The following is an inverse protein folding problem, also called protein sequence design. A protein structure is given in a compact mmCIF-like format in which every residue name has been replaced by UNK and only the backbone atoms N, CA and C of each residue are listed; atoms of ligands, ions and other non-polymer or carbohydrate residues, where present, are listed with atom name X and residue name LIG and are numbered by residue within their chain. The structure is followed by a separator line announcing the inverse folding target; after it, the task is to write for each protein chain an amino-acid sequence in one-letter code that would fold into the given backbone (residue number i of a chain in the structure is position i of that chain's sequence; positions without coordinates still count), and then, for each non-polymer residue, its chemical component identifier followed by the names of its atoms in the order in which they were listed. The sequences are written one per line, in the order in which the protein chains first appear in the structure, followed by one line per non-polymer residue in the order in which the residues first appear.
data_IF_427188946788
#
_entry.id   IF_427188946788
#
_cell.length_a   1.000
_cell.length_b   1.000
_cell.length_c   1.000
_cell.angle_alpha   90.00
_cell.angle_beta   90.00
_cell.angle_gamma   90.00
#
_symmetry.space_group_name_H-M   'P 1'
#
loop_
_entity.id
_entity.type
_entity.pdbx_description
1 polymer ?
#
# COMPACT_ATOMS: atom_id res chain seq x y z
N UNK A 1 -0.66 -24.51 -12.97
CA UNK A 1 0.98 -23.36 -12.42
C UNK A 1 0.72 -24.48 -11.03
N UNK A 2 2.43 -25.11 -11.23
CA UNK A 2 2.59 -26.09 -10.14
C UNK A 2 2.53 -25.19 -8.82
N UNK A 3 2.27 -24.69 -7.85
CA UNK A 3 2.58 -24.17 -6.65
C UNK A 3 3.27 -24.73 -5.42
N UNK A 4 3.66 -23.79 -4.45
CA UNK A 4 4.45 -24.49 -3.38
C UNK A 4 3.73 -25.05 -2.30
N UNK A 5 2.27 -24.98 -2.49
CA UNK A 5 1.52 -25.83 -2.22
C UNK A 5 1.30 -27.45 -2.42
N UNK A 6 0.99 -27.42 -3.23
CA UNK A 6 1.65 -28.50 -4.41
C UNK A 6 2.60 -29.73 -3.89
N UNK A 7 3.58 -28.84 -4.33
CA UNK A 7 5.18 -29.23 -3.44
C UNK A 7 5.11 -30.26 -2.12
N UNK A 8 3.86 -29.33 -1.57
CA UNK A 8 3.60 -30.17 0.08
C UNK A 8 3.04 -31.06 0.17
N UNK A 9 1.89 -30.81 -0.68
CA UNK A 9 0.80 -31.65 -1.35
C UNK A 9 -0.31 -31.42 -0.12
N UNK A 10 -0.50 -29.90 -0.46
CA UNK A 10 -1.47 -29.36 1.02
C UNK A 10 -2.60 -28.39 -0.10
N UNK A 11 -3.56 -27.97 0.12
CA UNK A 11 -4.62 -27.03 -0.01
C UNK A 11 -3.96 -25.86 -0.36
N UNK A 12 -4.25 -24.66 -1.13
CA UNK A 12 -3.88 -23.74 -0.99
C UNK A 12 -4.58 -22.57 -0.21
N UNK A 13 -3.72 -21.84 0.61
CA UNK A 13 -4.22 -21.17 2.44
C UNK A 13 -4.09 -22.31 3.17
N UNK A 14 -3.28 -23.18 3.37
CA UNK A 14 -3.21 -24.24 4.74
C UNK A 14 -2.61 -23.68 5.75
N UNK A 15 -3.27 -23.95 6.68
CA UNK A 15 -2.76 -22.96 8.41
C UNK A 15 -1.28 -23.70 7.91
N UNK A 16 -0.64 -22.59 9.29
CA UNK A 16 0.75 -22.65 9.43
C UNK A 16 0.87 -23.96 10.13
N UNK A 17 0.08 -24.65 10.65
CA UNK A 17 0.19 -25.97 11.62
C UNK A 17 0.28 -26.99 10.87
N UNK A 18 -0.73 -27.06 9.53
CA UNK A 18 -1.04 -27.96 8.72
C UNK A 18 0.71 -27.99 7.99
N UNK A 19 1.17 -26.99 7.64
CA UNK A 19 2.62 -26.87 6.97
C UNK A 19 3.74 -27.47 7.60
N UNK A 20 3.80 -27.11 9.20
CA UNK A 20 4.01 -27.81 10.21
C UNK A 20 4.07 -29.12 10.00
N UNK A 21 3.14 -29.63 10.38
CA UNK A 21 3.20 -31.19 10.38
C UNK A 21 3.28 -31.85 9.02
N UNK A 22 3.19 -31.43 7.94
CA UNK A 22 2.87 -31.76 6.61
C UNK A 22 4.90 -31.99 6.39
N UNK A 23 5.35 -30.52 6.61
CA UNK A 23 6.96 -30.75 6.68
C UNK A 23 7.20 -31.66 7.64
N UNK A 24 7.28 -32.19 8.74
CA UNK A 24 8.18 -33.50 9.48
C UNK A 24 7.68 -34.43 8.76
N UNK A 25 6.25 -34.92 8.45
CA UNK A 25 5.86 -36.00 7.37
C UNK A 25 7.09 -35.86 6.00
N UNK A 26 7.08 -35.19 5.16
CA UNK A 26 7.85 -35.44 4.43
C UNK A 26 9.31 -35.62 4.36
N UNK A 27 9.86 -34.51 5.40
CA UNK A 27 11.14 -34.73 6.20
C UNK A 27 11.53 -35.99 6.47
N UNK A 28 10.47 -36.77 7.47
CA UNK A 28 11.15 -38.75 7.64
C UNK A 28 11.02 -39.06 6.16
N UNK A 29 10.25 -38.83 5.38
CA UNK A 29 10.24 -39.55 3.83
C UNK A 29 11.50 -39.62 2.88
N UNK A 30 11.92 -38.29 3.10
CA UNK A 30 12.90 -38.16 2.18
C UNK A 30 14.74 -37.51 2.50
N UNK A 31 14.41 -38.27 4.12
CA UNK A 31 15.67 -37.59 4.82
C UNK A 31 16.98 -38.25 4.26
N UNK A 32 17.98 -37.40 4.05
CA UNK A 32 19.57 -37.58 3.11
C UNK A 32 19.84 -39.24 3.79
N UNK A 33 19.82 -39.53 5.27
CA UNK A 33 20.45 -40.81 5.27
C UNK A 33 19.58 -42.43 5.03
N UNK A 34 18.08 -41.83 4.42
CA UNK A 34 17.66 -43.26 4.34
C UNK A 34 17.39 -42.88 2.51
N UNK A 35 18.12 -42.01 2.27
CA UNK A 35 17.75 -42.03 0.53
C UNK A 35 19.05 -41.66 -0.65
N UNK A 36 19.85 -42.35 -0.59
CA UNK A 36 21.13 -42.10 -1.60
C UNK A 36 20.61 -41.63 -2.86
N UNK A 37 19.19 -41.77 -3.41
CA UNK A 37 18.56 -41.50 -4.37
C UNK A 37 18.47 -40.10 -5.44
N UNK A 38 19.53 -39.50 -5.98
CA UNK A 38 19.37 -38.29 -6.48
C UNK A 38 18.43 -37.70 -6.90
N UNK A 39 17.35 -37.93 -7.28
CA UNK A 39 15.59 -37.81 -7.54
C UNK A 39 15.12 -37.27 -6.04
N UNK A 40 14.84 -38.28 -5.08
CA UNK A 40 14.68 -37.72 -3.66
C UNK A 40 15.87 -36.77 -3.18
N UNK A 41 16.73 -36.00 -2.90
CA UNK A 41 17.67 -35.19 -2.91
C UNK A 41 17.31 -34.05 -3.40
N UNK A 42 16.72 -34.29 -4.59
CA UNK A 42 16.17 -32.53 -5.48
C UNK A 42 14.44 -32.61 -4.76
N UNK A 43 13.62 -33.77 -4.58
CA UNK A 43 12.85 -33.42 -4.24
C UNK A 43 12.50 -32.99 -2.99
N UNK A 44 13.46 -33.19 -1.87
CA UNK A 44 13.93 -32.92 -0.34
C UNK A 44 13.85 -31.33 -0.75
N UNK A 45 14.80 -30.84 -1.81
CA UNK A 45 15.20 -29.74 -2.00
C UNK A 45 14.04 -28.65 -2.32
N UNK A 46 13.29 -28.86 -3.24
CA UNK A 46 12.09 -28.43 -3.29
C UNK A 46 10.83 -28.06 -1.73
N UNK A 47 10.85 -29.52 -1.29
CA UNK A 47 10.21 -29.54 0.25
C UNK A 47 10.79 -28.27 0.49
N UNK A 48 11.75 -28.22 0.97
CA UNK A 48 12.89 -27.42 2.19
C UNK A 48 12.70 -25.77 1.48
N UNK A 49 12.24 -25.64 0.17
CA UNK A 49 12.31 -24.41 -0.43
C UNK A 49 10.89 -23.85 -0.44
N UNK A 50 9.66 -24.90 -0.37
CA UNK A 50 8.41 -24.35 -0.07
C UNK A 50 8.32 -24.53 1.48
N UNK A 51 8.59 -25.07 2.30
CA UNK A 51 8.86 -24.84 3.68
C UNK A 51 9.31 -23.85 3.85
N UNK A 52 10.19 -23.30 3.46
CA UNK A 52 10.94 -21.91 3.99
C UNK A 52 9.91 -20.59 3.25
N UNK A 53 9.70 -20.61 2.14
CA UNK A 53 8.86 -19.67 1.84
C UNK A 53 7.29 -20.23 2.33
N UNK A 54 6.32 -21.00 2.70
CA UNK A 54 5.46 -21.19 3.58
C UNK A 54 5.51 -20.43 4.66
N UNK A 55 6.44 -21.32 5.42
CA UNK A 55 6.51 -21.06 6.89
C UNK A 55 6.50 -20.07 7.42
N UNK A 56 7.52 -18.68 6.40
CA UNK A 56 7.39 -17.67 7.08
C UNK A 56 6.29 -16.37 6.53
N UNK A 57 5.64 -15.90 7.34
CA UNK A 57 4.16 -15.16 7.15
C UNK A 57 4.38 -13.83 5.99
N UNK A 58 5.86 -13.68 6.06
CA UNK A 58 5.91 -12.52 5.16
C UNK A 58 6.18 -13.16 3.69
N UNK A 59 7.48 -13.63 3.53
CA UNK A 59 7.21 -15.11 2.32
C UNK A 59 6.18 -15.54 1.98
N UNK A 60 5.24 -16.06 2.31
CA UNK A 60 4.44 -16.75 2.00
C UNK A 60 2.88 -15.42 1.88
N UNK A 61 3.54 -14.71 2.41
CA UNK A 61 2.17 -12.99 1.80
C UNK A 61 2.92 -12.85 0.17
N UNK A 62 4.39 -12.57 -0.04
CA UNK A 62 4.85 -11.77 -0.73
C UNK A 62 4.78 -13.07 -1.80
N UNK A 63 4.71 -14.38 -1.89
CA UNK A 63 4.42 -15.14 -2.58
C UNK A 63 2.85 -15.48 -3.50
N UNK A 64 1.90 -15.12 -2.26
CA UNK A 64 0.61 -15.13 -2.92
C UNK A 64 0.75 -13.84 -3.50
N UNK A 65 0.92 -12.97 -3.75
CA UNK A 65 0.74 -11.34 -4.32
C UNK A 65 1.41 -11.71 -5.62
N UNK A 66 2.90 -12.68 -5.86
CA UNK A 66 3.39 -12.35 -7.03
C UNK A 66 2.50 -13.50 -7.86
N UNK A 67 2.10 -14.52 -7.22
CA UNK A 67 0.93 -15.69 -8.13
C UNK A 67 -0.32 -14.80 -8.53
N UNK A 68 -0.34 -13.87 -7.97
CA UNK A 68 -1.71 -13.18 -8.14
C UNK A 68 -1.55 -12.02 -9.51
N UNK A 69 -0.14 -11.37 -9.37
CA UNK A 69 -0.20 -10.63 -10.23
C UNK A 69 0.52 -11.37 -11.71
N UNK A 70 0.93 -12.79 -11.85
CA UNK A 70 1.24 -13.66 -12.72
C UNK A 70 0.07 -14.25 -13.07
N UNK A 71 -1.16 -14.33 -12.53
CA UNK A 71 -2.65 -14.31 -12.94
C UNK A 71 -3.09 -13.40 -13.74
N UNK A 72 -3.20 -12.65 -13.58
CA UNK A 72 -3.48 -10.82 -13.98
C UNK A 72 -2.99 -10.51 -15.36
N UNK A 73 -1.60 -10.80 -15.13
CA UNK A 73 -0.47 -10.34 -16.55
C UNK A 73 -1.39 -11.52 -17.08
N UNK A 74 -1.52 -12.76 -17.49
CA UNK A 74 -1.71 -13.90 -18.02
C UNK A 74 -3.54 -13.73 -19.11
N UNK A 75 -4.18 -12.68 -17.94
CA UNK A 75 -5.61 -12.37 -18.17
C UNK A 75 -5.86 -11.28 -19.53
N UNK A 76 -4.69 -10.23 -18.99
CA UNK A 76 -4.46 -9.02 -19.92
C UNK A 76 -3.43 -9.18 -21.02
N UNK A 77 -3.15 -10.30 -21.58
CA UNK A 77 -2.28 -10.87 -22.81
C UNK A 77 -3.61 -11.27 -23.54
N UNK A 78 -4.35 -11.85 -23.34
CA UNK A 78 -5.50 -11.94 -24.40
C UNK A 78 -5.94 -11.22 -25.39
N UNK A 79 -5.73 -11.20 -26.82
CA UNK A 79 -5.53 -10.51 -27.81
C UNK A 79 -7.64 -9.84 -27.56
N UNK A 80 -7.55 -8.62 -27.65
CA UNK A 80 -9.07 -8.33 -28.07
C UNK A 80 -9.23 -8.43 -29.43
N UNK A 81 -10.07 -8.64 -29.77
CA UNK A 81 -10.97 -8.63 -31.53
C UNK A 81 -11.23 -7.22 -31.65
N UNK A 82 -10.31 -6.85 -32.88
CA UNK A 82 -10.35 -5.63 -33.65
C UNK A 82 -12.05 -5.01 -34.21
N UNK A 83 -12.45 -4.01 -34.18
CA UNK A 83 -13.95 -3.23 -34.36
C UNK A 83 -14.04 -3.18 -35.65
N UNK A 84 -14.61 -3.86 -36.50
CA UNK A 84 -15.55 -3.62 -36.89
C UNK A 84 -16.76 -3.50 -36.49
N UNK A 85 -17.37 -2.07 -37.50
CA UNK A 85 -18.74 -1.66 -36.80
C UNK A 85 -19.78 -2.84 -37.60
N UNK A 86 -20.70 -3.77 -36.18
CA UNK A 86 -21.43 -4.73 -36.84
C UNK A 86 -22.94 -4.51 -35.13
N UNK A 87 -23.61 -4.79 -35.59
CA UNK A 87 -24.45 -4.58 -34.56
C UNK A 87 -23.98 -5.30 -33.24
N UNK A 88 -24.36 -4.36 -31.90
CA UNK A 88 -23.99 -4.96 -30.70
C UNK A 88 -24.15 -6.81 -30.63
N UNK A 89 -23.20 -7.51 -29.85
CA UNK A 89 -23.96 -8.82 -29.97
C UNK A 89 -24.59 -8.83 -28.56
N UNK A 90 -25.44 -9.18 -28.17
CA UNK A 90 -26.19 -9.58 -26.89
C UNK A 90 -24.93 -9.90 -25.82
N UNK A 91 -24.49 -9.05 -24.74
CA UNK A 91 -23.55 -9.20 -23.57
C UNK A 91 -23.55 -10.84 -23.32
N UNK A 92 -23.05 -11.66 -23.08
CA UNK A 92 -23.00 -13.07 -22.69
C UNK A 92 -23.93 -13.23 -21.53
N UNK A 93 -25.40 -13.85 -21.44
CA UNK A 93 -25.07 -14.14 -20.37
C UNK A 93 -24.75 -15.09 -19.51
N UNK A 94 -24.49 -14.98 -18.05
CA UNK A 94 -23.78 -15.62 -17.31
C UNK A 94 -22.61 -16.04 -17.17
N UNK A 95 -21.48 -15.69 -16.16
CA UNK A 95 -20.26 -15.78 -16.17
C UNK A 95 -20.39 -17.12 -15.23
N UNK A 96 -19.84 -18.33 -15.40
CA UNK A 96 -19.99 -19.50 -14.69
C UNK A 96 -20.08 -19.48 -13.34
N UNK A 97 -21.40 -19.57 -13.01
CA UNK A 97 -21.59 -19.27 -10.67
C UNK A 97 -19.93 -19.62 -10.23
N UNK A 98 -19.48 -20.17 -10.70
CA UNK A 98 -18.39 -21.07 -9.80
C UNK A 98 -17.27 -20.03 -9.97
N UNK A 99 -17.05 -19.42 -11.25
CA UNK A 99 -15.87 -18.48 -11.15
C UNK A 99 -15.91 -17.26 -10.53
N UNK A 100 -17.36 -16.80 -10.54
CA UNK A 100 -17.78 -15.75 -9.31
C UNK A 100 -17.45 -15.83 -8.02
N UNK A 101 -17.89 -16.69 -7.66
CA UNK A 101 -17.65 -17.62 -6.30
C UNK A 101 -15.98 -17.91 -5.83
N UNK A 102 -15.32 -18.48 -7.02
CA UNK A 102 -14.03 -18.29 -6.79
C UNK A 102 -13.58 -16.94 -7.15
N UNK A 103 -13.69 -16.12 -7.94
CA UNK A 103 -13.17 -15.00 -7.47
C UNK A 103 -13.45 -13.95 -6.48
N UNK A 104 -14.87 -13.86 -6.05
CA UNK A 104 -15.23 -13.73 -4.64
C UNK A 104 -14.65 -14.13 -3.47
N UNK A 105 -14.46 -15.58 -3.76
CA UNK A 105 -13.71 -16.25 -2.37
C UNK A 105 -12.21 -15.97 -2.69
N UNK A 106 -11.68 -16.12 -3.78
CA UNK A 106 -10.28 -15.36 -3.82
C UNK A 106 -9.94 -14.14 -3.22
N UNK A 107 -10.59 -13.00 -3.46
CA UNK A 107 -11.03 -11.40 -2.43
C UNK A 107 -11.23 -11.67 -1.44
N UNK A 108 -12.12 -12.42 -0.75
CA UNK A 108 -12.55 -13.33 0.58
C UNK A 108 -11.20 -13.56 0.83
N UNK A 109 -10.27 -14.54 0.41
CA UNK A 109 -9.72 -14.79 1.18
C UNK A 109 -8.04 -14.11 1.57
N UNK A 110 -7.66 -13.22 0.38
CA UNK A 110 -6.50 -12.43 0.43
C UNK A 110 -7.04 -11.09 1.55
N UNK A 111 -8.45 -10.94 1.53
CA UNK A 111 -9.24 -10.08 2.45
C UNK A 111 -9.29 -10.53 3.80
N UNK A 112 -9.42 -12.10 3.85
CA UNK A 112 -9.55 -13.22 5.10
C UNK A 112 -7.99 -13.29 5.66
N UNK A 113 -6.83 -13.24 4.84
CA UNK A 113 -5.54 -13.57 5.36
C UNK A 113 -5.31 -12.20 6.06
N UNK A 114 -5.42 -10.95 5.36
CA UNK A 114 -4.76 -9.67 6.09
C UNK A 114 -5.98 -9.37 7.13
N UNK A 115 -7.23 -9.73 7.50
CA UNK A 115 -7.78 -9.64 8.20
C UNK A 115 -7.60 -10.49 9.12
N UNK A 116 -7.39 -11.65 9.02
CA UNK A 116 -6.95 -12.71 10.13
C UNK A 116 -5.29 -12.55 10.52
N UNK A 117 -4.58 -11.56 9.76
CA UNK A 117 -3.52 -11.20 10.48
C UNK A 117 -3.81 -9.88 10.81
N UNK A 118 -4.64 -9.07 10.74
CA UNK A 118 -5.38 -8.17 11.77
C UNK A 118 -6.01 -8.74 12.76
N UNK A 119 -6.66 -9.96 12.97
CA UNK A 119 -7.54 -10.52 13.95
C UNK A 119 -6.60 -11.24 15.17
N UNK A 120 -5.16 -11.53 14.58
CA UNK A 120 -5.33 -12.04 15.89
C UNK A 120 -3.75 -11.29 16.21
N UNK A 121 -3.53 -9.96 15.69
CA UNK A 121 -2.64 -9.41 16.44
C UNK A 121 -2.77 -7.78 16.18
N UNK A 122 -3.93 -7.44 16.58
CA UNK A 122 -4.39 -5.47 16.80
C UNK A 122 -4.00 -4.96 17.52
N UNK A 123 -3.07 -5.73 18.52
CA UNK A 123 -2.36 -4.37 19.18
C UNK A 123 -0.90 -3.90 18.97
N UNK A 124 -0.54 -4.28 17.63
CA UNK A 124 1.15 -4.24 17.36
C UNK A 124 1.33 -3.38 16.13
N UNK A 125 0.63 -3.14 15.12
CA UNK A 125 0.80 -2.89 14.21
C UNK A 125 0.16 -1.13 14.24
N UNK A 126 1.55 -0.60 13.93
CA UNK A 126 1.48 0.50 13.92
C UNK A 126 2.24 1.47 13.31
N UNK A 127 2.59 0.39 11.85
CA UNK A 127 3.01 0.83 10.32
C UNK A 127 2.52 0.32 9.65
N UNK A 128 2.13 0.98 8.21
CA UNK A 128 1.02 0.64 6.98
C UNK A 128 1.95 0.55 5.76
N UNK A 129 2.33 -0.56 5.49
CA UNK A 129 3.31 -0.34 3.87
C UNK A 129 2.60 -0.71 3.15
N UNK A 130 1.69 0.67 1.98
CA UNK A 130 0.79 0.00 0.76
C UNK A 130 1.32 1.08 -0.91
N UNK A 131 2.42 1.11 -0.57
CA UNK A 131 3.14 1.85 -1.65
C UNK A 131 3.29 1.00 -2.75
N UNK A 132 2.62 1.57 -3.97
CA UNK A 132 2.98 1.02 -5.68
C UNK A 132 1.86 0.04 -5.69
N UNK A 133 0.54 -0.03 -5.30
CA UNK A 133 -0.58 -0.84 -5.00
C UNK A 133 -1.42 -0.66 -6.46
N UNK A 134 -1.17 0.52 -7.05
CA UNK A 134 -1.84 1.48 -7.75
C UNK A 134 -3.35 1.67 -7.32
N UNK A 135 -3.62 2.05 -5.86
CA UNK A 135 -4.89 2.21 -5.46
C UNK A 135 -5.46 3.67 -5.61
N UNK A 136 -6.73 3.12 -5.87
CA UNK A 136 -7.21 4.47 -6.33
C UNK A 136 -7.99 5.19 -4.80
N UNK A 137 -8.42 4.40 -3.86
CA UNK A 137 -9.11 4.59 -2.49
C UNK A 137 -8.45 3.56 -1.39
N UNK A 138 -8.35 4.27 -0.11
CA UNK A 138 -7.98 2.88 1.04
C UNK A 138 -8.69 1.55 0.23
N UNK A 139 -8.07 0.65 0.66
CA UNK A 139 -9.28 -0.69 0.45
C UNK A 139 -10.31 -0.78 1.59
N UNK A 140 -11.62 -0.49 1.42
CA UNK A 140 -12.32 -0.32 2.08
C UNK A 140 -12.65 -2.10 3.14
N UNK A 141 -11.85 -2.86 2.59
CA UNK A 141 -12.22 -4.13 3.38
C UNK A 141 -11.09 -4.30 4.37
N UNK A 142 -10.00 -3.64 4.63
CA UNK A 142 -9.41 -3.37 5.77
C UNK A 142 -9.49 -1.65 6.33
N UNK A 143 -10.17 -2.34 7.74
CA UNK A 143 -10.64 -1.25 8.40
C UNK A 143 -9.22 -0.64 8.79
N UNK A 144 -8.42 0.09 8.88
CA UNK A 144 -7.06 0.17 9.52
C UNK A 144 -7.12 0.26 11.04
N UNK A 145 -6.09 -0.97 11.82
CA UNK A 145 -6.03 -0.58 13.24
C UNK A 145 -5.50 0.77 13.95
N UNK A 146 -6.42 0.63 15.42
CA UNK A 146 -6.93 1.95 15.66
C UNK A 146 -5.97 2.92 15.95
N UNK A 147 -4.50 2.89 16.18
CA UNK A 147 -3.25 3.26 16.12
C UNK A 147 -2.33 3.00 15.24
N UNK A 148 -2.45 3.12 14.28
CA UNK A 148 -1.22 3.77 13.36
C UNK A 148 -0.53 4.98 13.50
N UNK A 149 1.10 5.01 13.58
CA UNK A 149 1.72 5.97 13.52
C UNK A 149 2.54 6.44 12.51
N UNK A 150 2.71 5.25 11.72
CA UNK A 150 3.51 5.38 10.11
C UNK A 150 2.07 4.75 8.70
N UNK A 151 2.23 5.69 7.78
CA UNK A 151 1.65 5.35 6.98
C UNK A 151 2.36 5.75 5.20
N UNK A 152 2.68 4.99 4.55
CA UNK A 152 2.87 5.14 3.06
C UNK A 152 1.91 4.91 2.15
N UNK A 153 1.48 5.53 1.43
CA UNK A 153 0.17 4.96 0.15
C UNK A 153 1.13 6.17 -0.71
N UNK A 154 2.78 5.92 -1.05
CA UNK A 154 2.76 6.38 -2.40
C UNK A 154 2.86 5.73 -3.81
N UNK A 155 3.35 6.23 -4.96
CA UNK A 155 3.24 5.70 -6.30
C UNK A 155 2.07 5.16 -6.20
N UNK A 156 0.90 5.54 -5.98
CA UNK A 156 -0.38 5.04 -5.70
C UNK A 156 -1.30 5.94 -7.27
N UNK A 157 -2.55 5.90 -7.29
CA UNK A 157 -3.47 6.84 -8.08
C UNK A 157 -4.70 7.21 -7.23
N UNK A 158 -4.37 7.29 -6.04
CA UNK A 158 -5.38 8.41 -5.14
C UNK A 158 -5.09 10.21 -5.73
N UNK A 159 -6.71 10.46 -5.81
CA UNK A 159 -7.32 11.90 -6.19
C UNK A 159 -7.54 12.46 -4.62
N UNK A 160 -7.56 12.32 -3.92
CA UNK A 160 -7.72 12.51 -2.52
C UNK A 160 -7.15 12.15 -1.31
N UNK A 161 -7.28 12.31 -0.18
CA UNK A 161 -6.65 11.68 1.20
C UNK A 161 -8.03 10.88 1.61
N UNK A 162 -7.55 9.25 1.92
CA UNK A 162 -8.76 8.44 1.78
C UNK A 162 -9.25 8.70 3.74
N UNK A 163 -10.81 9.24 3.99
CA UNK A 163 -11.51 9.34 5.04
C UNK A 163 -10.95 8.21 6.19
N UNK A 164 -10.84 7.32 5.81
CA UNK A 164 -10.76 6.16 7.20
C UNK A 164 -8.97 6.56 8.07
N UNK A 165 -8.56 7.77 7.11
CA UNK A 165 -6.84 8.08 8.08
C UNK A 165 -7.43 9.16 9.06
N UNK A 166 -9.02 10.08 8.69
CA UNK A 166 -8.94 10.54 9.42
C UNK A 166 -9.57 9.94 11.12
N UNK A 167 -9.14 8.98 11.17
CA UNK A 167 -9.58 8.04 12.73
C UNK A 167 -8.32 7.66 13.48
N UNK A 168 -6.96 8.07 12.39
CA UNK A 168 -5.72 7.59 12.96
C UNK A 168 -4.83 9.13 13.70
N UNK A 169 -5.43 9.19 14.90
CA UNK A 169 -4.96 10.63 16.07
C UNK A 169 -4.00 10.27 15.96
N UNK A 170 -2.46 8.60 16.46
CA UNK A 170 -1.22 8.72 16.65
C UNK A 170 -0.82 8.74 15.23
N UNK A 171 -0.79 9.29 14.43
CA UNK A 171 -0.15 9.23 13.24
C UNK A 171 0.84 10.20 13.25
N UNK A 172 2.21 9.94 12.99
CA UNK A 172 3.59 10.53 12.69
C UNK A 172 4.01 10.57 12.11
N UNK A 173 3.77 9.77 10.40
CA UNK A 173 4.24 9.77 9.41
C UNK A 173 3.19 9.85 8.54
N UNK A 174 3.15 10.30 7.31
CA UNK A 174 2.48 10.12 5.97
C UNK A 174 3.01 10.59 4.80
N UNK A 175 2.96 9.57 4.15
CA UNK A 175 3.35 9.85 2.26
C UNK A 175 2.20 9.50 1.47
N UNK A 176 2.09 10.27 0.85
CA UNK A 176 0.97 9.98 -0.20
C UNK A 176 1.83 10.48 -1.55
N UNK A 177 3.07 10.48 -1.83
CA UNK A 177 3.88 10.67 -2.70
C UNK A 177 3.64 10.32 -3.90
N UNK A 178 3.86 10.66 -5.16
CA UNK A 178 3.55 10.19 -6.49
C UNK A 178 2.02 9.25 -6.74
N UNK A 179 1.13 10.54 -6.42
CA UNK A 179 -0.36 10.43 -6.58
C UNK A 179 -1.10 11.15 -7.68
N UNK A 180 -2.49 10.65 -7.59
CA UNK A 180 -3.16 12.11 -8.30
C UNK A 180 -4.13 13.10 -7.57
N UNK A 181 -3.27 13.71 -6.03
CA UNK A 181 -4.20 14.45 -5.28
C UNK A 181 -4.22 15.56 -5.69
N UNK A 182 -5.67 16.08 -6.00
CA UNK A 182 -6.50 17.21 -6.21
C UNK A 182 -6.23 18.22 -5.32
N UNK A 183 -6.90 17.40 -3.67
CA UNK A 183 -6.90 18.64 -2.92
C UNK A 183 -7.06 17.40 -1.97
N UNK A 184 -6.40 18.92 -0.98
CA UNK A 184 -6.02 18.07 0.70
C UNK A 184 -7.38 18.83 1.56
N UNK A 185 -7.95 17.86 2.18
CA UNK A 185 -8.87 18.10 3.51
C UNK A 185 -8.82 19.66 4.31
N UNK A 186 -9.83 20.29 4.18
CA UNK A 186 -10.14 21.47 5.08
C UNK A 186 -9.99 21.64 6.11
N UNK A 187 -9.80 20.55 6.94
CA UNK A 187 -9.11 20.24 8.29
C UNK A 187 -8.22 19.08 8.35
N UNK A 188 -7.80 19.54 9.01
CA UNK A 188 -6.17 18.14 9.05
C UNK A 188 -5.90 18.15 11.03
N UNK A 189 -6.98 18.89 11.78
CA UNK A 189 -6.50 18.77 13.45
C UNK A 189 -6.37 17.41 14.07
N UNK A 190 -6.94 16.36 13.55
CA UNK A 190 -6.97 15.39 13.91
C UNK A 190 -5.52 14.32 13.84
N UNK A 191 -4.67 14.71 13.05
CA UNK A 191 -3.22 14.48 12.95
C UNK A 191 -2.57 15.62 13.81
N UNK A 192 -2.72 15.95 14.76
CA UNK A 192 -2.08 16.58 15.96
C UNK A 192 -0.69 16.16 16.17
N UNK A 193 -0.22 14.63 16.19
CA UNK A 193 0.88 14.20 16.29
C UNK A 193 1.87 13.90 15.39
N UNK A 194 1.38 14.51 13.94
CA UNK A 194 2.19 14.10 12.79
C UNK A 194 3.83 14.92 12.35
N UNK A 195 4.62 14.51 12.40
CA UNK A 195 5.54 15.08 12.03
C UNK A 195 5.79 15.04 10.66
N UNK A 196 6.09 14.23 9.79
CA UNK A 196 6.15 13.96 8.48
C UNK A 196 5.09 14.00 7.52
N UNK A 197 5.07 14.49 6.90
CA UNK A 197 3.90 15.02 5.75
C UNK A 197 4.62 14.90 4.63
N UNK A 198 4.26 14.06 3.62
CA UNK A 198 4.84 13.71 1.54
C UNK A 198 4.18 13.66 0.95
N UNK A 199 3.76 15.37 0.55
CA UNK A 199 2.53 15.36 -1.11
C UNK A 199 3.40 15.51 -1.74
N UNK A 200 4.44 15.07 -2.14
CA UNK A 200 5.74 15.29 -3.75
C UNK A 200 4.51 14.57 -4.63
N UNK A 201 5.27 15.40 -5.71
CA UNK A 201 4.48 14.65 -6.98
C UNK A 201 3.18 14.43 -7.01
N UNK A 202 1.78 15.37 -6.74
CA UNK A 202 0.77 15.17 -7.10
C UNK A 202 0.28 16.36 -7.86
N UNK A 203 -0.75 16.60 -7.98
CA UNK A 203 -1.46 17.55 -8.57
C UNK A 203 -2.12 19.07 -7.29
N UNK A 204 -1.97 19.25 -6.58
CA UNK A 204 -2.37 20.16 -5.59
C UNK A 204 -2.02 21.41 -6.15
N UNK A 205 -3.22 21.77 -6.42
CA UNK A 205 -3.25 23.86 -6.87
C UNK A 205 -3.27 24.65 -5.35
N UNK A 206 -3.74 23.67 -4.20
CA UNK A 206 -4.00 25.45 -3.21
C UNK A 206 -3.41 24.10 -2.09
N UNK A 207 -3.46 25.13 -0.81
CA UNK A 207 -3.82 24.25 0.49
C UNK A 207 -4.74 24.71 0.97
N UNK A 208 -5.18 23.57 1.88
CA UNK A 208 -6.65 24.56 2.76
C UNK A 208 -6.04 25.05 3.80
N UNK A 209 -6.25 25.75 5.28
CA UNK A 209 -6.21 26.65 5.57
C UNK A 209 -5.91 25.88 6.96
N UNK A 210 -6.64 25.02 7.07
CA UNK A 210 -6.59 24.08 8.27
C UNK A 210 -5.02 23.04 8.17
N UNK A 211 -3.76 23.06 6.66
CA UNK A 211 -2.52 23.01 6.94
C UNK A 211 -1.95 23.38 8.65
N UNK A 212 -2.07 24.95 9.01
CA UNK A 212 -1.90 25.19 10.49
C UNK A 212 -2.60 24.73 11.07
N UNK A 213 -3.19 23.07 11.14
CA UNK A 213 -3.37 22.74 12.68
C UNK A 213 -2.53 21.44 12.46
N UNK A 214 -1.67 21.53 12.05
CA UNK A 214 -0.43 20.12 12.25
C UNK A 214 0.54 20.95 12.92
N UNK A 215 0.31 20.78 14.62
CA UNK A 215 1.28 21.62 15.39
C UNK A 215 2.43 20.71 15.34
N UNK A 216 2.68 19.40 15.19
CA UNK A 216 4.51 18.66 15.30
C UNK A 216 4.59 18.25 14.17
N UNK A 217 4.16 19.48 13.08
CA UNK A 217 4.22 18.90 11.58
C UNK A 217 5.87 19.99 11.96
N UNK A 218 7.12 18.51 11.28
CA UNK A 218 7.94 19.25 11.34
C UNK A 218 9.05 19.47 9.31
N UNK A 219 8.16 18.38 9.10
CA UNK A 219 8.78 17.79 7.35
C UNK A 219 7.53 18.05 6.57
N UNK A 220 7.54 19.01 5.77
CA UNK A 220 6.62 19.29 4.55
C UNK A 220 7.20 19.52 3.67
N UNK A 221 6.87 18.17 2.69
CA UNK A 221 7.65 17.61 1.47
C UNK A 221 5.92 18.09 0.05
N UNK A 222 5.75 19.54 -0.06
CA UNK A 222 5.28 19.86 -1.81
C UNK A 222 5.47 19.88 -2.95
N UNK A 223 6.87 18.86 -2.89
CA UNK A 223 7.38 19.13 -3.92
C UNK A 223 7.00 18.86 -5.25
N UNK A 224 6.89 19.33 -6.81
CA UNK A 224 6.09 18.82 -7.92
C UNK A 224 5.00 19.22 -7.91
N UNK A 225 4.10 19.90 -7.24
CA UNK A 225 3.03 20.16 -7.38
C UNK A 225 2.13 21.23 -8.41
N UNK A 226 1.34 21.98 -8.12
CA UNK A 226 0.74 23.09 -8.67
C UNK A 226 0.16 24.33 -8.12
N UNK A 227 0.89 24.79 -7.18
CA UNK A 227 0.56 25.34 -6.14
C UNK A 227 1.42 26.70 -6.37
N UNK A 228 -0.13 27.53 -6.69
CA UNK A 228 0.44 28.87 -7.32
C UNK A 228 0.70 29.49 -5.57
N UNK A 229 -0.08 29.78 -4.50
CA UNK A 229 -0.19 30.41 -3.68
C UNK A 229 -0.07 29.37 -2.08
N UNK A 230 0.55 29.44 -1.06
CA UNK A 230 0.76 29.25 0.00
C UNK A 230 -0.72 29.75 1.30
N UNK A 231 -1.31 29.52 1.66
CA UNK A 231 -1.99 30.12 2.95
C UNK A 231 -1.20 30.50 4.21
N UNK A 232 -1.87 31.93 4.18
CA UNK A 232 -1.21 32.19 5.48
C UNK A 232 -0.69 31.39 6.81
N UNK A 233 -1.78 30.40 7.12
CA UNK A 233 -1.74 29.64 8.22
C UNK A 233 -0.26 28.38 8.08
N UNK A 234 0.22 28.97 7.49
CA UNK A 234 1.22 27.85 7.16
C UNK A 234 2.58 28.87 8.10
N UNK A 235 1.86 30.00 8.31
CA UNK A 235 2.85 30.54 9.70
C UNK A 235 2.18 30.31 10.86
N UNK A 236 1.16 29.15 11.44
CA UNK A 236 0.76 28.69 12.47
C UNK A 236 1.24 27.16 12.57
N UNK A 237 2.62 26.80 11.83
CA UNK A 237 3.00 25.59 11.95
C UNK A 237 4.31 26.00 13.18
N UNK A 238 4.50 25.26 14.47
CA UNK A 238 5.39 26.04 15.40
C UNK A 238 6.55 24.93 15.09
N UNK A 239 6.96 23.97 14.50
CA UNK A 239 7.25 22.76 14.71
C UNK A 239 8.48 22.56 13.37
N UNK A 240 8.12 23.26 12.19
CA UNK A 240 8.18 23.29 11.07
C UNK A 240 9.74 23.50 10.95
N UNK A 241 10.56 22.40 10.56
CA UNK A 241 11.91 23.04 10.20
C UNK A 241 12.03 22.77 8.78
N UNK A 242 11.66 21.66 7.62
CA UNK A 242 11.86 21.45 6.83
C UNK A 242 10.98 21.88 5.69
N UNK A 243 10.60 22.54 4.82
CA UNK A 243 9.51 23.15 3.93
C UNK A 243 9.97 22.83 2.45
N UNK A 244 9.12 21.96 1.60
CA UNK A 244 10.02 21.68 -0.02
C UNK A 244 9.03 22.42 -0.68
N UNK A 245 8.77 23.09 -1.67
CA UNK A 245 8.56 23.80 -2.29
C UNK A 245 9.03 23.54 -3.93
N UNK A 246 9.83 22.82 -4.56
CA UNK A 246 10.50 22.41 -5.79
C UNK A 246 9.55 22.41 -6.88
N UNK A 247 9.87 22.94 -7.96
CA UNK A 247 8.63 22.58 -8.79
C UNK A 247 7.19 22.70 -8.37
N UNK A 248 7.02 23.55 -7.82
CA UNK A 248 5.74 24.40 -8.47
C UNK A 248 5.85 25.89 -8.87
N UNK A 249 4.79 26.25 -9.55
CA UNK A 249 4.42 27.42 -10.52
C UNK A 249 4.12 28.67 -8.93
N UNK A 250 4.84 28.52 -7.70
CA UNK A 250 4.95 29.66 -7.16
C UNK A 250 4.32 30.91 -7.49
N UNK A 251 3.42 31.78 -7.87
CA UNK A 251 3.81 33.30 -7.66
C UNK A 251 4.93 34.15 -7.51
N UNK A 252 5.17 35.13 -8.27
CA UNK A 252 6.07 35.92 -7.51
C UNK A 252 5.91 36.74 -6.24
N UNK A 253 4.52 37.01 -5.80
CA UNK A 253 4.04 37.37 -4.52
C UNK A 253 4.04 36.75 -3.25
N UNK A 254 3.66 34.79 -3.85
CA UNK A 254 4.00 34.10 -2.63
C UNK A 254 5.51 34.15 -2.88
N UNK A 255 6.24 33.93 -3.83
CA UNK A 255 7.63 33.82 -3.38
C UNK A 255 8.06 34.72 -2.26
N UNK A 256 7.97 35.97 -2.63
CA UNK A 256 7.93 37.25 -1.70
C UNK A 256 7.48 37.11 -0.18
N UNK A 257 6.01 36.77 -0.16
CA UNK A 257 5.70 36.59 0.74
C UNK A 257 6.40 35.12 1.83
N UNK A 258 6.90 34.42 1.36
CA UNK A 258 7.64 33.62 2.07
C UNK A 258 8.74 33.74 2.83
N UNK A 259 9.79 34.51 2.04
CA UNK A 259 10.62 35.20 2.24
C UNK A 259 10.54 36.48 3.09
N UNK A 260 9.37 36.97 3.01
CA UNK A 260 9.28 37.95 4.12
C UNK A 260 8.62 37.71 5.63
N UNK A 261 8.13 36.38 5.76
CA UNK A 261 7.28 36.05 6.78
C UNK A 261 7.72 34.99 6.97
N UNK A 262 7.83 33.81 6.31
CA UNK A 262 8.41 32.48 6.81
C UNK A 262 9.59 32.12 7.22
N UNK A 263 10.35 32.40 6.32
CA UNK A 263 11.96 32.86 6.09
C UNK A 263 12.37 33.29 7.87
N UNK A 264 11.58 34.17 8.68
CA UNK A 264 12.11 34.47 9.86
C UNK A 264 11.98 33.53 10.98
N UNK A 265 11.09 32.40 10.73
CA UNK A 265 11.13 31.50 11.64
C UNK A 265 11.95 30.90 11.86
N UNK A 266 12.66 30.65 13.04
CA UNK A 266 13.85 30.08 13.74
C UNK A 266 14.09 28.51 13.14
N UNK A 267 15.00 28.58 12.18
CA UNK A 267 15.60 26.87 12.23
C UNK A 267 14.60 26.26 10.62
N UNK A 268 13.44 27.15 10.19
CA UNK A 268 12.75 26.60 8.90
C UNK A 268 14.02 26.73 8.11
N UNK A 269 14.22 25.11 7.24
CA UNK A 269 14.99 25.41 6.01
C UNK A 269 13.52 25.31 4.56
N UNK A 270 13.94 26.01 3.52
CA UNK A 270 13.21 26.65 2.75
C UNK A 270 13.70 25.75 1.29
N UNK A 271 13.38 25.02 0.72
CA UNK A 271 14.13 24.00 -0.12
C UNK A 271 13.25 24.34 -1.49
N UNK A 272 13.56 25.19 -2.76
CA UNK A 272 13.02 25.25 -3.52
C UNK A 272 13.61 24.49 -5.06
#
# INVERSE_FOLDING_TARGET
MRTYYDVLGLPFGASAEQIRQRYKELARLYHPDVSQDPDALRKMQEINEAYRILSDPQLRLAYHLRLAALVLRKTARSPRPAAVAAPTPPLPRTYPRWMLTTLAALLGVVVSAAVIYHLYHPFAVKRAFLHGLHLSAWPVYLSPPPSLEWVDLSHNRLTGVPALLFEQKHLRYLSLAHNEITLFPGTCAVWAELEVLDLSHNRLKALPLGIGELQSLRVLDLSYNQLEVLPPEMMALPSLTDLRLRGNPLSPQTRAWIEAQLKHQPNLRILW
#
